data_IF_790321694110
#
_entry.id   IF_790321694110
#
_cell.length_a   1.000
_cell.length_b   1.000
_cell.length_c   1.000
_cell.angle_alpha   90.00
_cell.angle_beta   90.00
_cell.angle_gamma   90.00
#
_symmetry.space_group_name_H-M   'P 1'
#
loop_
_entity.id
_entity.type
_entity.pdbx_description
1 polymer ?
#
# COMPACT_ATOMS: atom_id res chain seq x y z
N UNK A 1 -15.42 93.32 4.45
CA UNK A 1 -15.12 92.35 3.38
C UNK A 1 -14.83 90.71 4.02
N UNK A 2 -15.41 90.20 3.49
CA UNK A 2 -15.11 88.52 4.14
C UNK A 2 -15.53 87.40 3.06
N UNK A 3 -14.37 87.19 1.99
CA UNK A 3 -14.37 86.12 1.19
C UNK A 3 -14.26 85.11 1.44
N UNK A 4 -15.55 83.82 1.37
CA UNK A 4 -15.10 82.72 1.69
C UNK A 4 -14.96 82.08 0.45
N UNK A 5 -14.22 80.90 1.08
CA UNK A 5 -13.13 79.61 0.13
C UNK A 5 -14.13 78.66 -0.53
N UNK A 6 -14.13 78.60 -2.20
CA UNK A 6 -14.97 78.00 -2.91
C UNK A 6 -14.30 76.37 -2.89
N UNK A 7 -15.07 75.69 -1.80
CA UNK A 7 -15.11 74.40 -1.78
C UNK A 7 -15.95 74.07 -3.44
N UNK A 8 -14.99 73.26 -4.02
CA UNK A 8 -14.92 73.05 -5.40
C UNK A 8 -14.04 72.36 -6.06
N UNK A 9 -13.56 70.73 -5.83
CA UNK A 9 -13.45 70.03 -7.27
C UNK A 9 -12.70 68.61 -6.39
N UNK A 10 -13.10 68.18 -5.03
CA UNK A 10 -12.59 66.60 -4.40
C UNK A 10 -13.61 65.80 -4.84
N UNK A 11 -14.83 65.83 -5.16
CA UNK A 11 -15.86 64.35 -5.83
C UNK A 11 -15.24 63.87 -6.81
N UNK A 12 -14.34 64.10 -7.45
CA UNK A 12 -13.72 63.15 -8.68
C UNK A 12 -12.63 62.12 -8.37
N UNK A 13 -11.66 62.85 -7.30
CA UNK A 13 -10.75 62.01 -7.06
C UNK A 13 -10.75 61.16 -6.00
N UNK A 14 -12.15 61.57 -5.19
CA UNK A 14 -12.42 60.34 -4.28
C UNK A 14 -13.31 58.82 -4.59
N UNK A 15 -13.29 59.41 -6.05
CA UNK A 15 -14.00 58.05 -6.51
C UNK A 15 -13.39 57.35 -7.49
N UNK A 16 -12.10 58.14 -7.68
CA UNK A 16 -11.03 57.43 -8.29
C UNK A 16 -10.23 56.68 -7.11
N UNK A 17 -10.20 57.18 -6.18
CA UNK A 17 -9.31 56.31 -5.09
C UNK A 17 -10.34 55.48 -4.57
N UNK A 18 -11.73 55.28 -4.21
CA UNK A 18 -12.51 54.20 -4.12
C UNK A 18 -12.57 53.12 -4.93
N UNK A 19 -12.28 53.40 -6.38
CA UNK A 19 -12.11 52.38 -7.18
C UNK A 19 -10.88 51.90 -7.58
N UNK A 20 -9.70 52.40 -7.27
CA UNK A 20 -8.21 52.19 -6.97
C UNK A 20 -8.34 50.94 -5.55
N UNK A 21 -8.85 51.25 -4.56
CA UNK A 21 -8.96 50.85 -3.03
C UNK A 21 -9.81 49.51 -3.18
N UNK A 22 -11.16 49.71 -4.58
CA UNK A 22 -11.89 48.59 -4.77
C UNK A 22 -10.74 47.23 -5.85
N UNK A 23 -10.52 47.88 -6.92
CA UNK A 23 -9.48 46.62 -7.28
C UNK A 23 -8.72 45.97 -6.72
N UNK A 24 -7.71 46.93 -5.66
CA UNK A 24 -6.88 45.99 -5.07
C UNK A 24 -7.61 45.15 -4.28
N UNK A 25 -8.64 45.56 -3.06
CA UNK A 25 -9.46 44.52 -2.77
C UNK A 25 -9.74 43.48 -3.18
N UNK A 26 -10.22 43.03 -4.74
CA UNK A 26 -10.64 42.36 -5.28
C UNK A 26 -9.60 41.20 -5.93
N UNK A 27 -8.34 41.87 -5.96
CA UNK A 27 -7.31 41.61 -6.15
C UNK A 27 -6.61 40.26 -5.57
N UNK A 28 -6.57 40.82 -3.81
CA UNK A 28 -6.62 40.47 -2.74
C UNK A 28 -7.56 39.02 -2.39
N UNK A 29 -8.87 39.54 -2.80
CA UNK A 29 -9.97 38.26 -2.40
C UNK A 29 -9.87 37.21 -3.24
N UNK A 30 -9.40 37.73 -4.83
CA UNK A 30 -9.14 36.38 -5.99
C UNK A 30 -7.84 35.82 -5.52
N UNK A 31 -6.88 36.29 -4.65
CA UNK A 31 -5.43 35.55 -4.21
C UNK A 31 -5.54 34.39 -3.42
N UNK A 32 -6.76 35.05 -2.13
CA UNK A 32 -7.14 34.47 -1.45
C UNK A 32 -7.82 32.80 -1.49
N UNK A 33 -9.04 33.13 -2.73
CA UNK A 33 -9.88 32.27 -3.20
C UNK A 33 -8.93 31.00 -4.08
N UNK A 34 -8.08 31.57 -5.06
CA UNK A 34 -7.21 30.81 -5.85
C UNK A 34 -6.54 29.80 -4.87
N UNK A 35 -5.50 30.61 -4.07
CA UNK A 35 -4.67 29.75 -2.96
C UNK A 35 -5.29 28.97 -2.23
N UNK A 36 -6.36 28.91 -1.61
CA UNK A 36 -7.43 28.07 -1.07
C UNK A 36 -7.91 26.74 -2.08
N UNK A 37 -8.02 26.99 -3.07
CA UNK A 37 -8.13 26.01 -3.97
C UNK A 37 -7.20 25.53 -4.36
N UNK A 38 -5.68 25.62 -4.46
CA UNK A 38 -4.77 24.83 -4.77
C UNK A 38 -4.82 23.74 -3.79
N UNK A 39 -4.43 24.04 -2.63
CA UNK A 39 -4.68 23.31 -1.56
C UNK A 39 -5.48 22.48 -1.06
N UNK A 40 -7.11 22.69 -1.18
CA UNK A 40 -7.99 21.25 -1.20
C UNK A 40 -7.69 20.95 -2.39
N UNK A 41 -7.22 21.17 -3.72
CA UNK A 41 -7.25 20.00 -4.88
C UNK A 41 -6.14 19.02 -4.19
N UNK A 42 -4.75 19.71 -3.64
CA UNK A 42 -3.64 18.58 -3.41
C UNK A 42 -4.41 17.82 -2.31
N UNK A 43 -5.00 18.19 -1.41
CA UNK A 43 -5.59 17.67 -0.51
C UNK A 43 -6.42 16.30 -1.22
N UNK A 44 -7.45 16.63 -2.10
CA UNK A 44 -8.20 15.70 -2.37
C UNK A 44 -7.79 14.32 -3.43
N UNK A 45 -6.38 15.12 -4.02
CA UNK A 45 -5.23 14.13 -4.61
C UNK A 45 -4.76 12.97 -3.82
N UNK A 46 -4.10 13.71 -2.51
CA UNK A 46 -3.85 13.16 -1.56
C UNK A 46 -4.50 11.57 -0.99
N UNK A 47 -5.95 12.24 -1.01
CA UNK A 47 -7.21 11.66 -0.20
C UNK A 47 -7.52 10.43 -1.38
N UNK A 48 -7.08 10.53 -2.68
CA UNK A 48 -7.63 9.26 -3.26
C UNK A 48 -6.56 8.66 -3.80
N UNK A 49 -5.43 9.01 -3.55
CA UNK A 49 -3.94 8.03 -3.12
C UNK A 49 -3.95 7.10 -2.27
N UNK A 50 -4.28 7.64 -0.61
CA UNK A 50 -4.25 6.62 -0.05
C UNK A 50 -5.57 5.67 0.13
N UNK A 51 -6.75 6.27 -0.15
CA UNK A 51 -7.85 5.38 -0.52
C UNK A 51 -7.57 4.34 -1.77
N UNK A 52 -7.11 4.75 -2.79
CA UNK A 52 -6.63 3.48 -3.59
C UNK A 52 -5.16 2.74 -3.00
N UNK A 53 -4.32 2.93 -2.20
CA UNK A 53 -3.32 2.72 -1.73
C UNK A 53 -4.08 1.14 -0.64
N UNK A 54 -5.19 1.71 0.47
CA UNK A 54 -5.89 0.90 1.16
C UNK A 54 -6.30 -0.24 0.83
N UNK A 55 -7.00 0.63 -0.39
CA UNK A 55 -7.94 -0.94 -1.38
C UNK A 55 -6.88 -1.64 -2.02
N UNK A 56 -6.04 -1.30 -2.94
CA UNK A 56 -5.19 -2.40 -3.03
C UNK A 56 -4.17 -3.28 -2.29
N UNK A 57 -3.72 -2.76 -1.11
CA UNK A 57 -3.70 -3.74 0.30
C UNK A 57 -4.63 -4.60 0.90
N UNK A 58 -6.33 -4.24 0.86
CA UNK A 58 -6.78 -4.87 1.26
C UNK A 58 -7.39 -6.43 0.15
N UNK A 59 -6.91 -5.73 -1.19
CA UNK A 59 -6.43 -6.61 -2.35
C UNK A 59 -5.90 -7.89 -1.92
N UNK A 60 -4.41 -7.06 -1.79
CA UNK A 60 -3.63 -8.23 -1.49
C UNK A 60 -3.99 -9.24 -0.37
N UNK A 61 -4.14 -8.91 0.99
CA UNK A 61 -4.69 -9.37 2.17
C UNK A 61 -6.06 -10.49 1.74
N UNK A 62 -6.80 -10.45 1.24
CA UNK A 62 -7.84 -11.02 0.46
C UNK A 62 -7.33 -12.13 -0.33
N UNK A 63 -6.61 -12.26 -1.26
CA UNK A 63 -5.15 -13.09 -2.24
C UNK A 63 -4.34 -14.20 -1.05
N UNK A 64 -3.83 -13.35 -0.03
CA UNK A 64 -3.05 -13.74 1.09
C UNK A 64 -3.76 -15.13 2.15
N UNK A 65 -5.20 -14.67 2.26
CA UNK A 65 -6.15 -15.38 2.78
C UNK A 65 -6.32 -16.44 2.35
N UNK A 66 -5.80 -16.43 1.12
CA UNK A 66 -6.08 -18.22 -0.02
C UNK A 66 -5.40 -19.14 0.44
N UNK A 67 -5.21 -20.42 0.25
CA UNK A 67 -3.92 -21.36 0.50
C UNK A 67 -3.79 -21.22 -1.18
N UNK A 68 -3.20 -19.93 -1.74
CA UNK A 68 -2.07 -19.96 -2.93
C UNK A 68 -1.10 -20.35 -3.26
N UNK A 69 -0.90 -21.07 -2.37
CA UNK A 69 0.69 -22.16 -2.30
C UNK A 69 0.21 -23.69 -2.54
N UNK A 70 -0.96 -23.96 -2.23
CA UNK A 70 -1.50 -25.68 -2.34
C UNK A 70 -2.54 -25.64 -3.78
N UNK A 71 -3.38 -24.00 -4.13
CA UNK A 71 -3.85 -24.32 -5.52
C UNK A 71 -3.20 -22.44 -5.77
N UNK A 72 -2.55 -22.58 -7.16
CA UNK A 72 -1.68 -21.61 -7.66
C UNK A 72 -2.64 -20.95 -8.02
N UNK A 73 -3.15 -19.57 -8.17
CA UNK A 73 -3.51 -18.50 -8.73
C UNK A 73 -3.02 -17.96 -10.11
N UNK A 74 -3.77 -18.43 -11.11
CA UNK A 74 -3.08 -18.06 -12.82
C UNK A 74 -2.75 -16.92 -13.24
N UNK A 75 -4.24 -15.85 -12.79
CA UNK A 75 -5.16 -15.26 -12.96
C UNK A 75 -5.08 -13.90 -12.09
N UNK A 76 -5.62 -12.71 -12.83
CA UNK A 76 -5.89 -11.85 -12.10
C UNK A 76 -6.93 -11.59 -11.25
N UNK A 77 -6.98 -11.23 -9.78
CA UNK A 77 -8.18 -11.81 -8.88
C UNK A 77 -8.74 -10.44 -9.30
N UNK A 78 -9.86 -9.49 -9.15
CA UNK A 78 -10.58 -8.28 -8.87
C UNK A 78 -10.94 -8.13 -7.55
N UNK A 79 -10.70 -7.57 -6.92
CA UNK A 79 -11.17 -7.22 -5.76
C UNK A 79 -12.00 -5.68 -5.56
N UNK A 80 -13.46 -5.85 -5.44
CA UNK A 80 -14.29 -4.80 -5.48
C UNK A 80 -14.44 -4.29 -3.84
N UNK A 81 -13.80 -3.24 -3.80
CA UNK A 81 -14.15 -2.28 -2.78
C UNK A 81 -15.00 -1.15 -2.35
N UNK A 82 -15.98 -1.27 -1.42
CA UNK A 82 -16.98 -0.14 -1.36
C UNK A 82 -15.91 0.93 0.04
N UNK A 83 -15.13 1.85 -0.23
CA UNK A 83 -14.62 2.62 0.56
C UNK A 83 -15.71 3.55 2.13
N UNK A 84 -16.99 3.97 1.28
CA UNK A 84 -17.99 4.53 1.74
C UNK A 84 -18.91 4.42 2.03
N UNK A 85 -19.20 2.50 1.95
CA UNK A 85 -20.26 2.23 2.91
C UNK A 85 -21.66 2.32 2.05
N UNK A 86 -21.64 2.52 0.80
CA UNK A 86 -23.11 3.20 -0.25
C UNK A 86 -23.88 2.17 -0.64
N UNK A 87 -23.17 0.75 -0.77
CA UNK A 87 -23.61 -0.28 -1.38
C UNK A 87 -22.87 -0.29 -3.06
N UNK A 88 -22.01 1.14 -3.46
CA UNK A 88 -21.49 0.99 -5.01
C UNK A 88 -20.11 0.45 -4.57
N UNK A 89 -19.15 0.07 -5.87
CA UNK A 89 -17.84 -0.08 -5.67
C UNK A 89 -16.99 1.05 -6.06
N UNK A 90 -16.61 1.38 -5.33
CA UNK A 90 -15.29 2.89 -5.47
C UNK A 90 -14.01 2.63 -6.55
N UNK A 91 -13.22 1.42 -5.58
CA UNK A 91 -12.18 1.20 -5.93
C UNK A 91 -12.22 -0.38 -6.60
N UNK A 92 -11.67 -1.09 -7.52
CA UNK A 92 -11.17 -2.45 -7.67
C UNK A 92 -9.77 -2.89 -7.78
N UNK A 93 -9.22 -3.41 -7.30
CA UNK A 93 -7.91 -4.18 -6.95
C UNK A 93 -7.80 -4.66 -7.76
N UNK A 94 -6.80 -4.94 -8.51
CA UNK A 94 -6.43 -6.01 -9.58
C UNK A 94 -5.02 -6.80 -8.90
N UNK A 95 -5.59 -7.59 -8.46
CA UNK A 95 -4.04 -8.39 -7.76
C UNK A 95 -3.55 -10.02 -8.78
N UNK A 96 -2.57 -9.13 -8.99
CA UNK A 96 -1.94 -10.43 -9.75
C UNK A 96 -1.95 -11.72 -9.42
N UNK A 97 -1.40 -12.59 -10.19
CA UNK A 97 -0.93 -13.98 -9.60
C UNK A 97 0.02 -13.97 -8.94
N UNK A 98 0.31 -14.68 -7.53
CA UNK A 98 1.68 -14.31 -6.72
C UNK A 98 2.79 -14.69 -7.10
N UNK A 99 3.87 -14.68 -7.28
CA UNK A 99 4.95 -14.76 -8.03
C UNK A 99 5.77 -15.21 -7.02
N UNK A 100 6.74 -16.45 -6.98
CA UNK A 100 7.43 -17.07 -6.28
C UNK A 100 8.81 -16.37 -6.60
N UNK A 101 9.49 -15.37 -5.88
CA UNK A 101 10.58 -15.08 -5.99
C UNK A 101 12.32 -15.91 -6.02
N UNK A 102 11.88 -16.60 -4.61
CA UNK A 102 12.91 -17.71 -4.17
C UNK A 102 12.43 -18.96 -3.60
N UNK A 103 13.14 -19.92 -3.29
CA UNK A 103 12.35 -21.10 -2.37
C UNK A 103 14.38 -22.04 -2.11
N UNK A 104 14.34 -21.62 -0.87
CA UNK A 104 15.76 -22.27 -0.08
C UNK A 104 15.21 -23.11 0.92
N UNK A 105 15.95 -24.69 1.16
CA UNK A 105 15.94 -24.96 1.99
C UNK A 105 16.52 -24.92 3.49
N UNK A 106 15.02 -25.63 4.37
CA UNK A 106 15.32 -25.02 5.44
C UNK A 106 16.53 -25.59 6.44
N UNK A 107 17.61 -25.31 7.06
CA UNK A 107 18.69 -26.84 7.83
C UNK A 107 18.13 -26.80 9.19
N UNK A 108 17.85 -28.08 9.19
CA UNK A 108 17.04 -29.14 10.88
C UNK A 108 17.56 -28.19 11.72
N UNK A 109 19.10 -27.37 11.98
CA UNK A 109 19.32 -26.75 13.16
C UNK A 109 18.95 -24.99 12.98
N UNK A 110 18.16 -24.73 12.33
CA UNK A 110 17.32 -23.49 12.48
C UNK A 110 15.65 -23.82 13.08
N UNK A 111 15.49 -25.05 12.93
CA UNK A 111 14.02 -25.23 13.63
C UNK A 111 13.92 -25.37 14.81
N UNK A 112 13.02 -25.09 15.18
CA UNK A 112 12.51 -25.69 17.13
C UNK A 112 12.25 -26.98 17.14
N UNK A 113 12.00 -27.26 18.44
CA UNK A 113 12.02 -28.51 18.69
C UNK A 113 9.90 -28.63 18.11
N UNK A 114 9.81 -30.10 17.89
CA UNK A 114 8.18 -30.33 17.76
C UNK A 114 7.93 -29.39 16.12
N UNK A 115 8.37 -28.65 15.87
CA UNK A 115 7.96 -28.17 14.10
C UNK A 115 7.80 -29.67 13.29
N UNK A 116 7.00 -29.35 12.72
CA UNK A 116 6.42 -30.92 11.50
C UNK A 116 7.28 -30.88 10.37
N UNK A 117 7.95 -30.19 9.96
CA UNK A 117 9.17 -30.16 9.55
C UNK A 117 10.52 -30.43 9.69
N UNK A 118 10.46 -30.57 10.64
CA UNK A 118 12.02 -31.38 11.79
C UNK A 118 12.01 -33.25 11.37
N UNK A 119 13.36 -33.38 10.99
CA UNK A 119 13.36 -34.66 10.30
C UNK A 119 14.20 -35.32 11.73
N UNK A 120 13.62 -36.50 12.22
CA UNK A 120 14.21 -37.10 13.13
C UNK A 120 15.50 -37.70 12.90
N UNK A 121 16.77 -37.45 13.78
CA UNK A 121 17.72 -38.04 13.56
C UNK A 121 18.08 -39.21 14.11
N UNK A 122 17.69 -39.91 14.56
CA UNK A 122 17.65 -41.52 15.26
C UNK A 122 16.58 -42.54 14.78
N UNK A 123 17.51 -43.38 14.37
CA UNK A 123 16.38 -44.57 13.69
C UNK A 123 15.32 -45.48 14.58
N UNK A 124 15.45 -44.93 15.01
CA UNK A 124 13.70 -44.72 16.34
C UNK A 124 12.83 -44.26 16.08
N UNK A 125 13.32 -43.02 15.07
CA UNK A 125 12.03 -42.08 14.72
C UNK A 125 12.12 -40.40 16.13
N UNK A 126 12.73 -40.75 16.63
CA UNK A 126 13.38 -39.56 17.72
C UNK A 126 14.24 -38.70 17.58
N UNK A 127 13.31 -37.28 18.09
CA UNK A 127 14.46 -35.71 17.83
C UNK A 127 15.39 -35.69 18.38
N UNK A 128 16.88 -36.15 18.67
CA UNK A 128 17.77 -36.15 19.39
C UNK A 128 18.05 -34.85 19.29
N UNK A 129 18.18 -34.11 20.33
CA UNK A 129 18.70 -32.59 20.61
C UNK A 129 20.16 -32.48 21.17
N UNK A 130 21.21 -31.92 20.37
CA UNK A 130 22.29 -31.74 21.03
C UNK A 130 22.71 -31.35 22.53
N UNK A 131 22.26 -32.13 23.22
CA UNK A 131 23.24 -32.24 24.83
C UNK A 131 24.12 -31.91 24.69
N UNK A 132 25.35 -31.59 25.49
CA UNK A 132 26.71 -31.62 25.54
C UNK A 132 27.48 -33.16 25.26
N UNK A 133 26.65 -34.21 25.46
CA UNK A 133 27.18 -35.57 25.59
C UNK A 133 26.37 -36.38 24.30
N UNK A 134 25.88 -35.44 23.17
CA UNK A 134 24.91 -36.30 21.99
C UNK A 134 26.08 -36.42 21.00
N UNK A 135 26.31 -37.63 20.44
CA UNK A 135 27.33 -37.84 19.73
C UNK A 135 26.03 -37.98 18.30
N UNK A 136 24.96 -37.76 17.87
CA UNK A 136 24.22 -37.89 17.32
C UNK A 136 23.51 -36.44 16.80
N UNK A 137 24.04 -35.18 16.58
CA UNK A 137 23.67 -34.09 16.17
C UNK A 137 23.62 -34.31 14.35
N UNK A 138 22.97 -34.03 14.08
CA UNK A 138 22.54 -34.18 12.39
C UNK A 138 23.43 -32.68 12.16
N UNK A 139 24.64 -33.21 11.34
CA UNK A 139 24.96 -31.58 10.83
C UNK A 139 24.47 -30.61 10.88
N UNK A 140 24.54 -29.42 11.05
CA UNK A 140 24.24 -28.31 11.29
C UNK A 140 23.51 -27.77 9.94
N UNK A 141 23.75 -28.16 8.42
CA UNK A 141 23.70 -28.09 7.16
C UNK A 141 22.69 -29.76 6.98
N UNK A 142 22.13 -30.58 7.26
CA UNK A 142 21.38 -31.52 7.62
C UNK A 142 19.88 -30.66 7.12
N UNK A 143 19.53 -31.34 5.65
CA UNK A 143 18.19 -30.67 5.20
C UNK A 143 17.07 -31.56 6.20
N UNK A 144 15.80 -30.02 6.13
CA UNK A 144 14.45 -30.23 6.41
C UNK A 144 13.57 -30.87 5.32
N UNK A 145 12.58 -31.41 5.92
CA UNK A 145 11.72 -31.20 5.16
C UNK A 145 10.72 -30.36 4.53
N UNK A 146 11.26 -28.82 4.80
CA UNK A 146 10.26 -27.92 4.24
C UNK A 146 11.32 -26.98 3.56
N UNK A 147 10.95 -25.60 2.69
CA UNK A 147 12.17 -25.20 2.22
C UNK A 147 10.69 -23.41 2.57
N UNK A 148 11.81 -22.25 3.05
CA UNK A 148 11.51 -21.20 2.99
C UNK A 148 10.84 -20.65 1.29
N UNK A 149 9.78 -20.24 1.34
CA UNK A 149 9.68 -19.69 0.16
C UNK A 149 9.31 -18.43 0.21
N UNK A 150 9.73 -17.02 -0.49
CA UNK A 150 9.61 -15.52 -0.70
C UNK A 150 8.71 -15.53 -2.07
N UNK A 151 7.62 -15.00 -1.90
CA UNK A 151 6.17 -14.53 -3.08
C UNK A 151 6.46 -13.23 -2.55
N UNK A 152 6.20 -12.36 -3.80
CA UNK A 152 5.67 -11.41 -4.27
C UNK A 152 4.04 -11.10 -5.06
N UNK A 153 3.19 -10.75 -4.09
CA UNK A 153 2.33 -10.05 -4.41
C UNK A 153 1.62 -8.61 -4.59
N UNK A 154 1.34 -8.51 -5.86
CA UNK A 154 1.09 -7.30 -6.49
C UNK A 154 -0.53 -7.06 -6.81
N UNK A 155 -0.37 -6.20 -6.23
CA UNK A 155 -2.16 -5.79 -6.25
C UNK A 155 -1.79 -3.77 -7.08
N UNK A 156 -2.76 -3.56 -7.67
CA UNK A 156 -2.93 -2.28 -8.30
C UNK A 156 -4.49 -2.04 -8.35
N UNK A 157 -4.73 -0.67 -8.04
CA UNK A 157 -5.46 0.05 -8.64
C UNK A 157 -5.55 1.23 -9.30
N UNK A 158 -6.32 1.68 -10.76
CA UNK A 158 -6.47 2.64 -11.38
C UNK A 158 -7.76 3.18 -11.52
N UNK A 159 -8.22 4.30 -11.59
CA UNK A 159 -9.29 5.14 -11.78
C UNK A 159 -9.15 6.10 -12.77
N UNK A 160 -9.09 5.78 -13.91
CA UNK A 160 -8.81 6.88 -14.89
C UNK A 160 -9.93 8.00 -15.10
N UNK A 161 -11.36 7.06 -15.02
CA UNK A 161 -12.33 7.86 -15.18
C UNK A 161 -12.86 9.27 -13.72
N UNK A 162 -12.59 8.96 -12.66
CA UNK A 162 -13.49 9.99 -11.70
C UNK A 162 -12.08 10.39 -11.27
N UNK A 163 -11.21 9.87 -10.53
CA UNK A 163 -9.85 10.32 -9.90
C UNK A 163 -8.55 10.65 -10.75
N UNK A 164 -8.16 9.98 -11.37
CA UNK A 164 -7.17 9.77 -12.36
C UNK A 164 -6.03 8.82 -11.43
N UNK A 165 -6.16 8.61 -10.46
CA UNK A 165 -5.68 7.65 -9.59
C UNK A 165 -4.86 6.23 -10.12
N UNK A 166 -3.78 5.87 -9.87
CA UNK A 166 -3.14 5.29 -10.11
C UNK A 166 -1.70 4.50 -9.50
N UNK A 167 -1.95 3.62 -8.52
CA UNK A 167 -1.74 3.09 -7.42
C UNK A 167 -1.08 1.74 -7.91
N UNK A 168 0.37 1.05 -7.35
CA UNK A 168 0.43 -0.33 -7.58
C UNK A 168 1.18 -0.39 -6.24
N UNK A 169 0.50 -1.58 -5.37
CA UNK A 169 1.39 -1.68 -4.04
C UNK A 169 2.19 -3.28 -4.22
N UNK A 170 2.84 -3.74 -3.54
CA UNK A 170 3.79 -4.74 -3.83
C UNK A 170 3.73 -5.33 -2.21
N UNK A 171 3.65 -6.39 -1.54
CA UNK A 171 3.67 -6.89 -0.56
C UNK A 171 4.40 -8.44 -0.47
N UNK A 172 5.70 -8.62 -0.18
CA UNK A 172 6.17 -9.89 0.47
C UNK A 172 5.75 -10.51 1.19
N UNK A 173 5.45 -11.70 0.94
CA UNK A 173 5.70 -12.84 2.14
C UNK A 173 6.04 -14.23 1.91
N UNK A 174 7.03 -14.42 3.28
CA UNK A 174 7.45 -15.80 3.38
C UNK A 174 6.61 -16.68 3.63
N UNK A 175 7.00 -18.22 3.28
CA UNK A 175 6.20 -19.25 3.68
C UNK A 175 7.09 -20.34 3.74
N UNK A 176 6.70 -20.92 4.77
CA UNK A 176 7.42 -22.34 4.96
C UNK A 176 6.23 -23.49 4.09
N UNK A 177 7.34 -23.98 3.49
CA UNK A 177 6.46 -25.16 2.40
C UNK A 177 6.98 -26.72 2.26
N UNK A 178 6.42 -27.88 2.24
CA UNK A 178 7.23 -28.73 2.16
C UNK A 178 8.12 -28.99 0.80
N UNK A 179 9.30 -29.31 1.47
CA UNK A 179 9.84 -29.35 -0.54
C UNK A 179 9.54 -29.97 -1.63
N UNK A 180 10.62 -29.53 -2.66
CA UNK A 180 9.41 -29.74 -3.93
C UNK A 180 8.44 -29.18 -3.94
N UNK A 181 7.68 -28.25 -3.31
CA UNK A 181 6.72 -27.53 -3.39
C UNK A 181 6.95 -26.28 -4.51
N UNK A 182 6.49 -26.40 -6.15
CA UNK A 182 6.72 -25.84 -7.19
C UNK A 182 6.56 -23.94 -6.71
N UNK A 183 8.08 -23.69 -7.30
CA UNK A 183 8.10 -22.04 -7.31
C UNK A 183 8.24 -21.65 -8.70
N UNK A 184 7.62 -21.48 -9.45
CA UNK A 184 7.50 -21.39 -10.74
C UNK A 184 7.67 -19.48 -11.17
N UNK A 185 9.24 -19.72 -11.44
CA UNK A 185 9.71 -18.05 -11.87
C UNK A 185 9.08 -17.71 -12.92
#
# INVERSE_FOLDING_TARGET
>A
MKTSPSRASQRGFTLVMTLIFLVIFMLFAISMVSSSMINTKVAANQQYRLEAGTVAQQGIEQVMSQPFIRVPITAITPVAVDVNGDGITDFTAQVAPPACLDSKVIPNASLPLGDVCKVPNNPNGNLILPGPSSSVAPPPTAPSMCSATDWDIQSSVADPNNTAVAVTVHQGASVQVPIGTPCPY
#
